data_IF_447648162079
#
_entry.id   IF_447648162079
#
_cell.length_a   1.000
_cell.length_b   1.000
_cell.length_c   1.000
_cell.angle_alpha   90.00
_cell.angle_beta   90.00
_cell.angle_gamma   90.00
#
_symmetry.space_group_name_H-M   'P 1'
#
loop_
_entity.id
_entity.type
_entity.pdbx_description
1 polymer ?
#
# COMPACT_ATOMS: atom_id res chain seq x y z
N UNK A 1 -18.70 57.41 -11.62
CA UNK A 1 -19.74 57.04 -12.73
C UNK A 1 -19.87 55.46 -12.49
N UNK A 2 -20.71 55.14 -10.89
CA UNK A 2 -20.82 53.67 -11.10
C UNK A 2 -21.88 52.87 -11.74
N UNK A 3 -21.47 52.40 -12.98
CA UNK A 3 -22.54 51.24 -13.40
C UNK A 3 -23.48 50.41 -13.26
N UNK A 4 -24.62 50.98 -12.12
CA UNK A 4 -25.57 49.77 -11.74
C UNK A 4 -26.21 49.12 -12.69
N UNK A 5 -25.47 47.86 -13.92
CA UNK A 5 -26.54 47.07 -14.17
C UNK A 5 -27.02 46.23 -13.78
N UNK A 6 -28.68 46.15 -14.06
CA UNK A 6 -29.07 45.20 -14.05
C UNK A 6 -28.39 43.84 -13.75
N UNK A 7 -28.19 42.99 -12.92
CA UNK A 7 -27.67 41.60 -12.82
C UNK A 7 -29.23 40.37 -13.17
N UNK A 8 -28.65 40.04 -14.59
CA UNK A 8 -29.47 38.99 -15.02
C UNK A 8 -29.47 37.76 -14.33
N UNK A 9 -30.72 36.73 -14.36
CA UNK A 9 -30.24 35.58 -13.90
C UNK A 9 -29.25 34.21 -14.65
N UNK A 10 -29.10 34.87 -16.34
CA UNK A 10 -27.96 34.32 -16.49
C UNK A 10 -26.47 34.97 -16.25
N UNK A 11 -25.99 36.08 -16.03
CA UNK A 11 -25.37 36.26 -15.40
C UNK A 11 -24.66 35.77 -14.03
N UNK A 12 -25.57 35.49 -13.19
CA UNK A 12 -25.34 34.54 -11.89
C UNK A 12 -25.08 33.18 -12.43
N UNK A 13 -25.71 32.38 -13.24
CA UNK A 13 -25.91 31.20 -13.82
C UNK A 13 -23.76 30.88 -14.55
N UNK A 14 -23.77 31.98 -15.25
CA UNK A 14 -22.19 31.82 -15.71
C UNK A 14 -21.38 32.38 -14.59
N UNK A 15 -21.36 33.12 -13.91
CA UNK A 15 -20.39 33.27 -12.44
C UNK A 15 -20.84 32.35 -12.02
N UNK A 16 -21.64 31.43 -11.40
CA UNK A 16 -21.68 30.22 -10.81
C UNK A 16 -21.19 28.77 -11.35
N UNK A 17 -21.14 29.14 -12.45
CA UNK A 17 -19.95 27.84 -13.41
C UNK A 17 -19.00 27.81 -13.91
N UNK A 18 -18.59 29.38 -13.96
CA UNK A 18 -16.88 29.63 -14.20
C UNK A 18 -16.25 29.69 -12.88
N UNK A 19 -16.49 30.27 -11.71
CA UNK A 19 -15.82 30.24 -10.72
C UNK A 19 -15.10 28.64 -10.31
N UNK A 20 -15.75 27.46 -10.52
CA UNK A 20 -14.88 26.51 -10.48
C UNK A 20 -15.77 25.62 -8.97
N UNK A 21 -16.37 26.18 -8.31
CA UNK A 21 -16.90 25.67 -6.51
C UNK A 21 -17.68 24.32 -6.91
N UNK A 22 -18.58 24.72 -8.22
CA UNK A 22 -19.57 23.46 -8.50
C UNK A 22 -18.72 22.20 -8.43
N UNK A 23 -17.85 22.51 -9.27
CA UNK A 23 -16.91 21.35 -9.84
C UNK A 23 -16.48 21.05 -8.77
N UNK A 24 -15.82 21.58 -7.69
CA UNK A 24 -14.80 21.17 -6.72
C UNK A 24 -15.54 20.40 -5.39
N UNK A 25 -17.29 20.78 -5.53
CA UNK A 25 -18.23 20.20 -4.69
C UNK A 25 -18.61 19.10 -5.04
N UNK A 26 -18.70 18.77 -6.66
CA UNK A 26 -18.67 17.43 -6.97
C UNK A 26 -17.67 16.65 -7.24
N UNK A 27 -16.46 17.05 -6.63
CA UNK A 27 -15.03 16.12 -6.80
C UNK A 27 -15.38 15.31 -5.47
N UNK A 28 -15.44 16.42 -4.60
CA UNK A 28 -15.22 15.64 -2.96
C UNK A 28 -16.73 14.97 -2.66
N UNK A 29 -18.13 15.12 -3.58
CA UNK A 29 -18.80 13.66 -3.43
C UNK A 29 -18.57 12.66 -4.04
N UNK A 30 -18.00 12.79 -5.53
CA UNK A 30 -17.40 11.69 -6.09
C UNK A 30 -16.30 10.52 -5.09
N UNK A 31 -15.25 11.67 -4.77
CA UNK A 31 -14.38 10.96 -3.78
C UNK A 31 -14.78 9.91 -2.30
N UNK A 32 -15.67 10.81 -1.86
CA UNK A 32 -16.58 10.56 -0.61
C UNK A 32 -17.12 9.28 -1.13
N UNK A 33 -17.86 9.25 -2.08
CA UNK A 33 -18.52 8.27 -2.57
C UNK A 33 -17.96 6.84 -3.20
N UNK A 34 -16.70 7.28 -3.48
CA UNK A 34 -15.68 6.68 -3.75
C UNK A 34 -15.31 5.63 -2.71
N UNK A 35 -14.91 6.42 -1.26
CA UNK A 35 -14.32 5.96 0.02
C UNK A 35 -15.07 5.19 0.86
N UNK A 36 -16.59 5.70 0.62
CA UNK A 36 -17.73 4.82 1.09
C UNK A 36 -17.76 3.76 0.25
N UNK A 37 -17.80 3.23 -1.11
CA UNK A 37 -18.04 2.28 -1.89
C UNK A 37 -16.93 1.14 -1.48
N UNK A 38 -15.38 1.69 -1.16
CA UNK A 38 -14.60 0.53 -1.02
C UNK A 38 -14.84 0.32 0.41
N UNK A 39 -15.01 1.57 1.29
CA UNK A 39 -15.15 0.89 2.81
C UNK A 39 -16.12 -0.55 2.68
N UNK A 40 -17.40 -0.45 1.99
CA UNK A 40 -18.72 -1.31 1.98
C UNK A 40 -17.72 -2.52 1.66
N UNK A 41 -17.47 -2.56 0.84
CA UNK A 41 -16.81 -3.17 0.14
C UNK A 41 -15.33 -4.77 1.32
N UNK A 42 -14.99 -3.50 1.71
CA UNK A 42 -13.62 -4.05 3.06
C UNK A 42 -14.67 -4.91 3.78
N UNK A 43 -15.70 -4.01 4.27
CA UNK A 43 -16.11 -4.62 5.38
C UNK A 43 -16.83 -5.57 5.32
N UNK A 44 -17.96 -6.16 3.75
CA UNK A 44 -18.23 -7.42 3.72
C UNK A 44 -17.06 -8.31 3.21
N UNK A 45 -16.31 -7.94 2.57
CA UNK A 45 -15.46 -9.19 2.69
C UNK A 45 -14.75 -9.86 4.10
N UNK A 46 -14.22 -8.75 5.26
CA UNK A 46 -14.30 -9.21 6.71
C UNK A 46 -15.17 -9.83 7.19
N UNK A 47 -16.46 -9.73 6.79
CA UNK A 47 -17.42 -10.23 7.40
C UNK A 47 -17.63 -11.72 6.80
N UNK A 48 -17.45 -11.81 5.87
CA UNK A 48 -17.21 -13.33 4.98
C UNK A 48 -16.48 -13.91 5.33
N UNK A 49 -14.93 -13.39 5.55
CA UNK A 49 -13.87 -13.99 6.19
C UNK A 49 -13.71 -14.17 7.46
N UNK A 50 -14.36 -13.82 8.03
CA UNK A 50 -14.19 -14.07 10.02
C UNK A 50 -15.18 -15.35 10.46
N UNK A 51 -14.69 -15.71 11.28
CA UNK A 51 -14.46 -17.38 11.31
C UNK A 51 -15.94 -16.95 12.61
N UNK A 52 -15.48 -16.33 13.02
CA UNK A 52 -16.40 -15.45 14.38
C UNK A 52 -17.64 -15.48 13.79
N UNK A 53 -18.33 -14.81 12.74
CA UNK A 53 -19.62 -14.46 12.43
C UNK A 53 -19.87 -15.83 11.54
N UNK A 54 -19.25 -16.52 10.56
CA UNK A 54 -19.36 -17.13 9.83
C UNK A 54 -19.73 -18.64 10.60
N UNK A 55 -19.54 -18.81 11.95
CA UNK A 55 -19.85 -19.83 13.39
C UNK A 55 -21.34 -20.20 12.84
N UNK A 56 -21.68 -21.28 12.99
CA UNK A 56 -23.02 -21.91 13.40
C UNK A 56 -23.44 -21.49 14.91
N UNK A 57 -24.60 -20.68 15.34
CA UNK A 57 -24.61 -20.21 16.33
C UNK A 57 -24.67 -18.96 16.93
N UNK A 58 -23.95 -18.19 16.04
CA UNK A 58 -23.64 -16.76 16.40
C UNK A 58 -24.87 -15.93 16.36
N UNK A 59 -25.58 -16.44 15.59
CA UNK A 59 -26.52 -16.12 16.01
C UNK A 59 -27.90 -15.39 17.32
N UNK A 60 -27.23 -16.61 17.93
CA UNK A 60 -27.79 -16.98 19.63
C UNK A 60 -26.40 -16.12 20.35
N UNK A 61 -25.32 -15.84 20.26
CA UNK A 61 -24.06 -15.03 21.02
C UNK A 61 -25.04 -13.82 21.02
N UNK A 62 -24.85 -12.72 22.55
CA UNK A 62 -25.00 -11.94 22.21
C UNK A 62 -23.94 -11.21 21.67
N UNK A 63 -24.20 -9.55 21.32
CA UNK A 63 -23.05 -8.85 20.92
C UNK A 63 -22.02 -8.22 21.29
N UNK A 64 -22.09 -7.93 23.02
CA UNK A 64 -20.81 -8.49 23.93
C UNK A 64 -20.04 -9.63 23.23
N UNK A 65 -20.90 -10.15 23.44
CA UNK A 65 -19.77 -11.85 23.11
C UNK A 65 -18.94 -12.01 21.49
N UNK A 66 -19.60 -11.78 21.22
CA UNK A 66 -19.46 -11.36 19.78
C UNK A 66 -18.29 -10.61 19.05
N UNK A 67 -18.47 -9.54 19.89
CA UNK A 67 -17.63 -8.74 19.70
C UNK A 67 -16.29 -8.81 20.49
N UNK A 68 -16.11 -9.68 21.35
CA UNK A 68 -14.67 -10.49 22.35
C UNK A 68 -14.15 -11.03 21.29
N UNK A 69 -15.25 -12.06 21.21
CA UNK A 69 -14.32 -12.85 19.98
C UNK A 69 -13.89 -12.47 18.86
N UNK A 70 -14.40 -11.43 18.11
CA UNK A 70 -14.15 -11.03 16.69
C UNK A 70 -12.50 -9.98 16.96
N UNK A 71 -12.46 -9.94 18.54
CA UNK A 71 -11.67 -8.73 19.12
C UNK A 71 -10.25 -10.08 18.64
N UNK A 72 -10.48 -10.65 19.53
CA UNK A 72 -9.62 -12.28 19.51
C UNK A 72 -9.39 -12.28 18.24
N UNK A 73 -9.56 -12.55 17.43
CA UNK A 73 -9.88 -13.03 16.36
C UNK A 73 -8.71 -11.75 15.46
N UNK A 74 -8.89 -11.31 15.64
CA UNK A 74 -8.01 -10.18 15.29
C UNK A 74 -6.74 -9.71 15.30
N UNK A 75 -6.71 -10.02 17.04
CA UNK A 75 -5.48 -9.85 17.54
C UNK A 75 -4.71 -11.28 16.96
N UNK A 76 -5.08 -12.58 17.30
CA UNK A 76 -4.43 -13.33 16.59
C UNK A 76 -4.00 -13.00 15.55
N UNK A 77 -4.65 -13.18 14.49
CA UNK A 77 -4.35 -12.62 13.02
C UNK A 77 -3.28 -11.49 12.83
N UNK A 78 -3.17 -10.35 13.77
CA UNK A 78 -1.90 -9.39 13.70
C UNK A 78 -1.01 -10.08 14.37
N UNK A 79 -1.32 -10.87 15.84
CA UNK A 79 0.10 -11.61 16.38
C UNK A 79 0.95 -12.88 15.06
N UNK A 80 0.17 -13.51 14.24
CA UNK A 80 0.62 -14.56 13.27
C UNK A 80 1.27 -14.03 12.14
N UNK A 81 0.82 -12.70 11.27
CA UNK A 81 1.10 -12.13 11.02
C UNK A 81 2.83 -11.52 11.29
N UNK A 82 2.45 -10.97 11.98
CA UNK A 82 3.85 -10.38 12.48
C UNK A 82 4.94 -11.09 12.87
N UNK A 83 4.55 -12.87 13.44
CA UNK A 83 5.88 -13.93 13.43
C UNK A 83 5.78 -14.33 12.27
N UNK A 84 5.33 -14.31 11.18
CA UNK A 84 5.50 -14.60 9.95
C UNK A 84 6.42 -13.69 9.03
N UNK A 85 5.46 -12.34 9.62
CA UNK A 85 6.94 -11.19 9.00
C UNK A 85 8.48 -11.49 9.68
N UNK A 86 8.80 -11.64 10.82
CA UNK A 86 9.60 -11.89 11.87
C UNK A 86 10.80 -13.26 11.24
N UNK A 87 9.54 -14.28 10.71
CA UNK A 87 10.24 -14.72 10.20
C UNK A 87 11.14 -15.06 8.75
N UNK A 88 9.95 -14.39 7.95
CA UNK A 88 10.66 -14.09 6.14
C UNK A 88 11.37 -12.87 6.56
N UNK A 89 11.90 -12.23 7.02
CA UNK A 89 13.19 -11.29 7.21
C UNK A 89 13.97 -12.04 8.02
N UNK A 90 13.92 -13.03 8.89
CA UNK A 90 15.14 -13.99 9.45
C UNK A 90 15.48 -14.52 8.17
N UNK A 91 14.71 -15.44 7.31
CA UNK A 91 15.04 -16.07 6.56
C UNK A 91 15.52 -15.41 5.34
N UNK A 92 15.20 -14.76 4.87
CA UNK A 92 16.46 -13.57 4.23
C UNK A 92 17.29 -12.96 4.59
N UNK A 93 17.63 -12.51 5.56
CA UNK A 93 18.59 -12.29 6.07
C UNK A 93 19.95 -13.64 6.08
N UNK A 94 19.40 -14.82 6.22
CA UNK A 94 20.29 -15.78 6.47
C UNK A 94 20.81 -16.39 5.23
N UNK A 95 19.46 -16.06 3.62
CA UNK A 95 19.48 -16.64 2.63
C UNK A 95 21.00 -15.94 1.76
N UNK A 96 20.71 -14.66 2.52
CA UNK A 96 22.05 -13.47 1.79
C UNK A 96 23.00 -13.95 2.55
N UNK A 97 23.15 -14.11 3.45
CA UNK A 97 24.41 -14.33 4.23
C UNK A 97 25.12 -16.18 3.49
N UNK A 98 24.19 -16.69 3.53
CA UNK A 98 24.65 -18.10 2.81
C UNK A 98 25.25 -17.81 1.11
N UNK A 99 24.64 -16.92 0.69
CA UNK A 99 24.72 -16.86 -0.53
C UNK A 99 26.17 -16.17 -0.40
N UNK A 100 26.48 -14.82 0.09
CA UNK A 100 27.58 -14.14 0.70
C UNK A 100 28.44 -15.23 0.75
N UNK A 101 28.39 -15.85 1.69
CA UNK A 101 29.66 -17.18 2.05
C UNK A 101 29.74 -17.94 1.12
N UNK A 102 29.07 -18.65 -0.30
CA UNK A 102 29.43 -19.31 -1.68
C UNK A 102 29.93 -18.41 -2.17
N UNK A 103 30.05 -17.03 -2.37
CA UNK A 103 30.56 -16.53 -3.29
C UNK A 103 32.14 -16.15 -3.29
N UNK A 104 31.90 -15.82 -1.27
CA UNK A 104 33.38 -15.23 -0.47
C UNK A 104 34.16 -16.38 -0.18
N UNK A 105 34.17 -17.53 -0.53
CA UNK A 105 34.41 -19.12 0.09
C UNK A 105 35.94 -19.17 0.07
N UNK A 106 36.45 -18.52 -0.80
CA UNK A 106 37.97 -18.66 -1.20
C UNK A 106 38.99 -17.93 -0.45
N UNK A 107 40.44 -18.60 0.14
CA UNK A 107 41.16 -17.82 0.87
C UNK A 107 41.69 -16.53 0.95
N UNK A 108 41.54 -16.14 -0.39
CA UNK A 108 42.06 -14.54 -0.39
C UNK A 108 41.36 -13.70 -0.90
N UNK A 109 39.14 -14.16 -0.70
CA UNK A 109 38.07 -13.02 -0.63
C UNK A 109 39.09 -12.06 0.10
N UNK A 110 38.98 -12.52 1.49
CA UNK A 110 39.16 -10.81 2.66
C UNK A 110 40.05 -9.86 2.22
N UNK A 111 41.51 -10.68 0.90
CA UNK A 111 42.49 -9.58 0.79
C UNK A 111 41.49 -8.27 -0.58
N UNK A 112 42.58 -7.37 0.27
CA UNK A 112 41.92 -6.27 -1.20
C UNK A 112 42.71 -6.64 -2.26
N UNK A 113 42.36 -6.42 -3.03
CA UNK A 113 42.49 -6.68 -5.20
C UNK A 113 42.59 -5.56 -5.44
N UNK A 114 43.93 -5.43 -6.64
CA UNK A 114 44.42 -4.72 -7.62
C UNK A 114 43.36 -5.20 -8.98
N UNK A 115 43.06 -4.25 -9.63
CA UNK A 115 42.60 -4.17 -11.06
C UNK A 115 43.85 -3.80 -11.77
N UNK A 116 44.05 -4.34 -12.43
CA UNK A 116 45.44 -3.70 -13.40
C UNK A 116 44.41 -4.72 -15.15
N UNK A 117 44.20 -3.43 -15.87
CA UNK A 117 43.37 -3.57 -16.88
C UNK A 117 44.97 -3.28 -18.21
N UNK A 118 44.98 -4.52 -18.74
CA UNK A 118 45.90 -4.10 -19.87
C UNK A 118 45.64 -4.04 -21.08
N UNK A 119 45.26 -3.52 -22.32
CA UNK A 119 44.55 -3.54 -23.60
C UNK A 119 45.20 -4.94 -24.23
N UNK A 120 44.11 -5.50 -25.23
CA UNK A 120 45.23 -7.05 -25.86
C UNK A 120 45.23 -6.50 -27.44
N UNK A 121 45.31 -7.75 -27.77
CA UNK A 121 45.79 -7.27 -29.35
C UNK A 121 44.68 -6.92 -30.09
N UNK A 122 44.68 -5.79 -30.37
CA UNK A 122 43.61 -5.03 -31.10
C UNK A 122 43.08 -3.78 -31.79
N UNK A 123 45.36 -3.08 -31.03
CA UNK A 123 45.09 -1.61 -31.76
C UNK A 123 44.71 -0.63 -31.15
N UNK A 124 43.52 0.42 -31.54
CA UNK A 124 42.91 1.20 -30.97
C UNK A 124 41.76 1.03 -30.73
N UNK A 125 41.07 -0.32 -31.52
CA UNK A 125 39.67 -0.85 -30.60
C UNK A 125 39.87 -2.07 -29.66
N UNK A 126 41.26 -2.32 -29.77
CA UNK A 126 41.23 -3.01 -28.08
C UNK A 126 41.45 -1.87 -26.73
N UNK A 127 41.86 -0.83 -27.44
CA UNK A 127 41.89 0.90 -26.22
C UNK A 127 40.86 1.46 -25.50
N UNK A 128 39.30 1.55 -26.86
CA UNK A 128 38.65 1.87 -27.27
C UNK A 128 37.60 1.41 -25.64
#
# INVERSE_FOLDING_TARGET
MGCSSVISPEDVLESLMSDGTIDSLRLKIIDQLKANEELKNTTIKMAEQSKVLNTSGAEKQSKRELFDALRQELELTSSLLHESLEALVTMRRISNEKELEALLSREQDPCLCYIEVQAGAGGTESMD
#
